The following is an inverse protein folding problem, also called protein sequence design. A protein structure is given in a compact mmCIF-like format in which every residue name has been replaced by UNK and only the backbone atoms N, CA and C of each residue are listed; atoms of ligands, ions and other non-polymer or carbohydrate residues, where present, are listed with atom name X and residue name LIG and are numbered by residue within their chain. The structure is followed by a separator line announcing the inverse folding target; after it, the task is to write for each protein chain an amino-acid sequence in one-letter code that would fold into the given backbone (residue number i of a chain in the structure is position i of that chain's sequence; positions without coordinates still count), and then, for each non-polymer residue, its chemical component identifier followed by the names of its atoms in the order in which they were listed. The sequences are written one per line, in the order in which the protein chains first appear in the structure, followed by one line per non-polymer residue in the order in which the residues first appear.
data_IF_533592680188
#
_entry.id   IF_533592680188
#
_cell.length_a   1.000
_cell.length_b   1.000
_cell.length_c   1.000
_cell.angle_alpha   90.00
_cell.angle_beta   90.00
_cell.angle_gamma   90.00
#
_symmetry.space_group_name_H-M   'P 1'
#
loop_
_entity.id
_entity.type
_entity.pdbx_description
1 polymer ?
#
# COMPACT_ATOMS: atom_id res chain seq x y z
N UNK A 1 -10.58 -30.88 -49.50
CA UNK A 1 -10.57 -30.14 -48.65
C UNK A 1 -11.84 -29.67 -47.65
N UNK A 2 -12.37 -30.84 -47.07
CA UNK A 2 -14.15 -30.21 -46.38
C UNK A 2 -14.10 -31.06 -44.63
N UNK A 3 -12.63 -31.72 -44.24
CA UNK A 3 -12.35 -31.94 -43.39
C UNK A 3 -11.19 -31.36 -42.41
N UNK A 4 -10.66 -30.15 -42.66
CA UNK A 4 -9.67 -29.60 -42.17
C UNK A 4 -10.72 -28.19 -41.82
N UNK A 5 -11.41 -27.94 -42.11
CA UNK A 5 -12.10 -26.68 -41.13
C UNK A 5 -12.58 -26.91 -40.43
N UNK A 6 -13.15 -28.52 -39.87
CA UNK A 6 -14.10 -28.45 -38.31
C UNK A 6 -13.22 -28.45 -37.15
N UNK A 7 -11.65 -28.52 -37.23
CA UNK A 7 -10.64 -29.04 -35.95
C UNK A 7 -10.04 -27.93 -35.90
N UNK A 8 -10.68 -26.58 -36.46
CA UNK A 8 -10.35 -25.35 -35.72
C UNK A 8 -11.10 -24.60 -34.91
N UNK A 9 -12.48 -24.70 -34.85
CA UNK A 9 -13.02 -24.28 -34.29
C UNK A 9 -13.34 -25.02 -32.55
N UNK A 10 -12.57 -26.10 -32.43
CA UNK A 10 -12.40 -26.39 -30.73
C UNK A 10 -11.25 -25.78 -29.71
N UNK A 11 -10.63 -24.82 -30.79
CA UNK A 11 -8.86 -24.47 -29.74
C UNK A 11 -9.49 -23.55 -29.35
N UNK A 12 -10.99 -22.77 -29.04
CA UNK A 12 -10.87 -21.47 -28.61
C UNK A 12 -12.08 -21.58 -27.34
N UNK A 13 -11.97 -22.84 -26.62
CA UNK A 13 -12.63 -22.82 -25.57
C UNK A 13 -11.39 -23.28 -24.36
N UNK A 14 -10.99 -21.87 -23.97
CA UNK A 14 -9.94 -22.21 -23.20
C UNK A 14 -9.39 -20.93 -22.26
N UNK A 15 -10.59 -19.91 -21.86
CA UNK A 15 -9.86 -18.51 -21.17
C UNK A 15 -10.91 -19.09 -20.22
N UNK A 16 -10.80 -19.72 -18.77
CA UNK A 16 -11.91 -19.46 -17.70
C UNK A 16 -10.82 -19.86 -16.38
N UNK A 17 -10.27 -18.72 -16.22
CA UNK A 17 -9.94 -19.09 -14.48
C UNK A 17 -9.06 -17.19 -14.03
N UNK A 18 -9.54 -16.23 -14.02
CA UNK A 18 -9.03 -15.73 -12.74
C UNK A 18 -10.63 -15.15 -11.90
N UNK A 19 -10.52 -15.53 -11.34
CA UNK A 19 -11.39 -15.34 -9.75
C UNK A 19 -10.60 -14.13 -9.56
N UNK A 20 -11.00 -12.97 -10.17
CA UNK A 20 -10.57 -11.90 -8.93
C UNK A 20 -11.37 -12.06 -7.57
N UNK A 21 -10.48 -12.89 -6.72
CA UNK A 21 -10.82 -13.04 -5.66
C UNK A 21 -10.79 -10.98 -4.91
N UNK A 22 -12.23 -10.89 -5.16
CA UNK A 22 -12.49 -9.62 -4.25
C UNK A 22 -12.35 -9.99 -3.00
N UNK A 23 -11.11 -9.71 -2.37
CA UNK A 23 -10.95 -9.65 -1.14
C UNK A 23 -11.43 -8.29 -0.43
N UNK A 24 -12.33 -7.68 -0.68
CA UNK A 24 -12.27 -6.76 0.19
C UNK A 24 -12.74 -7.24 1.61
N UNK A 25 -11.35 -7.70 2.07
CA UNK A 25 -11.24 -7.60 3.63
C UNK A 25 -11.66 -6.08 3.90
N UNK A 26 -12.80 -6.09 4.12
CA UNK A 26 -13.42 -4.96 5.08
C UNK A 26 -12.69 -4.87 5.91
N UNK A 27 -11.56 -3.75 6.39
CA UNK A 27 -10.71 -3.59 7.73
C UNK A 27 -11.99 -3.16 8.27
N UNK A 28 -12.59 -4.14 9.14
CA UNK A 28 -13.53 -3.85 9.93
C UNK A 28 -12.11 -3.16 11.16
N UNK A 29 -12.78 -1.75 11.41
CA UNK A 29 -11.72 -1.01 12.49
C UNK A 29 -11.77 -1.52 13.74
N UNK A 30 -11.62 -2.55 14.18
CA UNK A 30 -11.89 -2.97 15.72
C UNK A 30 -10.73 -2.30 16.11
N UNK A 31 -11.34 -1.35 16.61
CA UNK A 31 -10.66 -0.37 17.40
C UNK A 31 -10.69 -0.79 19.07
N UNK A 32 -9.94 -2.03 18.90
CA UNK A 32 -9.76 -2.84 20.07
C UNK A 32 -8.14 -2.21 20.62
N UNK A 33 -7.96 -1.04 20.97
CA UNK A 33 -6.81 -0.59 21.60
C UNK A 33 -6.83 -1.43 22.97
N UNK A 34 -6.13 -2.88 22.85
CA UNK A 34 -5.71 -3.08 24.32
C UNK A 34 -4.08 -2.90 24.01
N UNK A 35 -3.39 -2.53 25.10
CA UNK A 35 -2.32 -2.48 25.46
C UNK A 35 -1.41 -3.85 25.29
N UNK A 36 -1.07 -3.92 24.05
CA UNK A 36 -0.31 -4.96 24.18
C UNK A 36 0.94 -4.17 23.57
N UNK A 37 1.95 -5.10 24.49
CA UNK A 37 3.37 -4.64 24.00
C UNK A 37 3.70 -5.22 22.68
N UNK A 38 3.21 -4.02 22.03
CA UNK A 38 3.40 -4.55 20.20
C UNK A 38 4.94 -5.29 19.95
N UNK A 39 5.12 -6.07 19.94
CA UNK A 39 6.60 -6.71 19.35
C UNK A 39 6.48 -6.20 17.69
N UNK A 40 8.08 -5.92 18.67
CA UNK A 40 8.70 -4.28 17.62
C UNK A 40 9.22 -5.42 16.32
N UNK A 41 9.31 -6.57 16.44
CA UNK A 41 9.85 -7.45 15.22
C UNK A 41 8.37 -7.99 14.00
N UNK A 42 6.90 -7.66 14.67
CA UNK A 42 6.14 -8.28 14.05
C UNK A 42 6.03 -6.96 12.95
N UNK A 43 5.62 -8.01 11.35
CA UNK A 43 5.59 -7.27 10.26
C UNK A 43 4.24 -6.88 9.97
N UNK A 44 4.15 -6.14 9.89
CA UNK A 44 2.70 -5.31 9.03
C UNK A 44 2.45 -5.02 7.87
N UNK A 45 1.79 -5.29 6.76
CA UNK A 45 1.59 -5.04 5.48
C UNK A 45 0.54 -4.12 5.57
N UNK A 46 0.66 -3.01 4.51
CA UNK A 46 -0.72 -1.78 4.55
C UNK A 46 -0.55 -1.88 3.06
N UNK A 47 -1.53 -1.59 2.11
CA UNK A 47 -1.83 -1.24 0.95
C UNK A 47 -2.14 0.44 0.70
N UNK A 48 -0.88 1.23 0.41
CA UNK A 48 -0.70 2.76 0.12
C UNK A 48 -1.47 3.20 -1.00
N UNK A 49 -2.14 3.73 -0.86
CA UNK A 49 -2.69 4.81 -2.21
C UNK A 49 -1.09 5.64 -2.48
N UNK A 50 -0.20 4.70 -3.51
CA UNK A 50 0.81 6.07 -3.88
C UNK A 50 0.35 7.57 -5.31
N UNK A 51 0.74 8.47 -4.90
CA UNK A 51 0.26 9.45 -6.09
C UNK A 51 0.98 8.74 -7.28
N UNK A 52 -0.12 9.20 -8.35
CA UNK A 52 -0.11 9.41 -9.87
C UNK A 52 0.04 7.23 -10.51
N UNK A 53 -0.21 6.45 -9.46
CA UNK A 53 -0.98 5.30 -9.77
C UNK A 53 -2.55 4.48 -9.49
N UNK A 54 -2.96 4.21 -10.13
CA UNK A 54 -4.75 3.62 -9.76
C UNK A 54 -4.56 2.44 -8.89
N UNK A 55 -3.88 1.61 -8.91
CA UNK A 55 -3.84 0.57 -8.06
C UNK A 55 -2.77 0.89 -6.84
N UNK A 56 -2.82 0.56 -5.33
CA UNK A 56 -2.20 0.49 -4.28
C UNK A 56 -1.12 -0.29 -3.78
N UNK A 57 -0.06 -0.08 -3.66
CA UNK A 57 0.66 -0.49 -3.02
C UNK A 57 0.88 -1.18 -1.95
N UNK A 58 0.93 -2.56 -1.58
CA UNK A 58 1.25 -3.50 -0.87
C UNK A 58 2.38 -2.92 -0.13
N UNK A 59 2.77 -2.58 0.92
CA UNK A 59 4.03 -2.33 1.62
C UNK A 59 4.00 -3.18 2.92
N UNK A 60 5.21 -3.51 3.30
CA UNK A 60 5.30 -4.52 4.81
C UNK A 60 6.84 -3.87 5.10
N UNK A 61 6.50 -3.53 6.71
CA UNK A 61 7.45 -2.76 6.99
C UNK A 61 7.04 -3.71 8.57
N UNK A 62 8.21 -3.70 9.16
CA UNK A 62 7.79 -4.17 10.67
C UNK A 62 7.97 -2.68 11.75
N UNK A 63 6.75 -2.62 13.04
CA UNK A 63 6.50 -2.13 13.71
C UNK A 63 7.66 -0.87 14.41
N UNK A 64 8.68 -1.30 14.06
CA UNK A 64 10.03 -0.57 14.89
C UNK A 64 10.56 -0.08 13.50
N UNK A 65 10.22 -0.23 12.23
CA UNK A 65 10.68 0.66 11.24
C UNK A 65 10.05 1.49 10.57
N UNK A 66 8.43 1.49 10.98
CA UNK A 66 7.34 2.26 11.03
C UNK A 66 7.75 3.31 12.21
N UNK A 67 7.95 2.94 13.28
CA UNK A 67 8.58 4.03 13.68
C UNK A 67 8.80 5.00 14.13
N UNK A 68 11.00 4.15 13.02
CA UNK A 68 11.86 5.22 12.99
C UNK A 68 11.49 5.95 11.94
N UNK A 69 10.49 5.42 11.21
CA UNK A 69 10.09 6.30 9.37
C UNK A 69 9.23 7.68 10.07
N UNK A 70 8.13 7.48 10.93
CA UNK A 70 7.45 8.50 11.76
C UNK A 70 8.12 9.51 12.44
N UNK A 71 9.27 9.11 13.08
CA UNK A 71 10.33 9.99 13.55
C UNK A 71 11.28 11.22 13.15
N UNK A 72 11.68 10.22 11.67
CA UNK A 72 12.38 10.91 11.35
C UNK A 72 11.45 11.79 9.86
N UNK A 73 9.70 11.88 9.81
CA UNK A 73 9.51 12.48 8.93
C UNK A 73 8.57 13.97 9.68
N UNK A 74 8.75 13.24 10.88
CA UNK A 74 8.21 14.38 11.62
C UNK A 74 9.97 15.29 12.14
N UNK A 75 11.26 14.94 12.27
CA UNK A 75 11.99 15.92 12.53
C UNK A 75 12.32 16.42 11.51
N UNK A 76 11.89 16.42 10.23
CA UNK A 76 12.43 16.86 8.85
C UNK A 76 11.11 18.20 8.82
N UNK A 77 10.36 17.38 9.03
CA UNK A 77 8.89 19.15 8.94
C UNK A 77 8.95 19.56 10.30
N UNK A 78 9.17 19.38 11.43
CA UNK A 78 10.18 20.48 12.15
C UNK A 78 11.28 21.20 12.00
N UNK A 79 12.21 20.74 11.25
CA UNK A 79 13.01 21.57 11.00
C UNK A 79 12.96 22.42 9.59
N UNK A 80 12.02 21.74 8.69
CA UNK A 80 11.74 22.47 7.39
C UNK A 80 10.75 23.56 8.23
N UNK A 81 9.91 23.82 9.00
CA UNK A 81 9.29 24.55 9.49
C UNK A 81 10.12 25.79 9.91
N UNK A 82 11.38 25.53 11.00
CA UNK A 82 11.90 26.10 11.91
C UNK A 82 12.75 27.25 10.44
N UNK A 83 13.26 26.48 9.47
CA UNK A 83 13.75 27.16 8.37
C UNK A 83 12.98 28.54 7.89
N UNK A 84 11.37 27.88 7.21
CA UNK A 84 10.33 28.38 6.50
C UNK A 84 10.02 29.78 7.66
N UNK A 85 10.28 29.91 8.88
CA UNK A 85 9.97 31.30 9.93
C UNK A 85 11.16 31.74 10.25
N UNK A 86 12.28 31.24 10.09
CA UNK A 86 13.25 32.03 9.94
C UNK A 86 13.56 33.14 8.54
N UNK A 87 13.25 32.31 7.45
CA UNK A 87 13.44 33.38 6.14
C UNK A 87 12.24 34.10 6.14
N UNK A 88 11.17 33.96 6.96
CA UNK A 88 10.05 35.33 6.78
C UNK A 88 10.50 36.33 8.12
N UNK A 89 11.43 35.88 9.13
CA UNK A 89 11.75 36.88 10.16
C UNK A 89 12.87 37.61 9.06
N UNK A 90 13.70 37.10 8.51
CA UNK A 90 14.95 38.04 8.21
C UNK A 90 14.59 38.71 6.29
N UNK A 91 13.08 38.46 5.94
CA UNK A 91 12.35 39.00 4.99
C UNK A 91 11.97 40.35 5.18
N UNK A 92 11.17 40.79 6.83
CA UNK A 92 11.12 41.90 7.14
C UNK A 92 11.49 42.88 7.60
#
# INVERSE_FOLDING_TARGET
MKRLIISIFLITLGCASIPESERNTDFENENKKTAVVEDKNKVVCRNIKVSGTRLPRRVCRTIAEEEALAEKSQRILREEQRRASQQIDNEG
#
